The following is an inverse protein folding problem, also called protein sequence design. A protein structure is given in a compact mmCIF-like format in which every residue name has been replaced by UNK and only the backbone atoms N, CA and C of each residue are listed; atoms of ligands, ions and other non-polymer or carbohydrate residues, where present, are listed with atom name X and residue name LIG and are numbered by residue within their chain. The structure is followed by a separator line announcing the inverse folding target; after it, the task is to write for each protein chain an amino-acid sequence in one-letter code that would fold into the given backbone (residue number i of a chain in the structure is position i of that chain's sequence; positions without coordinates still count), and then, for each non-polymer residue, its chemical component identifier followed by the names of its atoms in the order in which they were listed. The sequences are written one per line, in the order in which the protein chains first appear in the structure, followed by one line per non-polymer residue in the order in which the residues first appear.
data_IF_394780187273
#
_entry.id   IF_394780187273
#
_cell.length_a   1.000
_cell.length_b   1.000
_cell.length_c   1.000
_cell.angle_alpha   90.00
_cell.angle_beta   90.00
_cell.angle_gamma   90.00
#
_symmetry.space_group_name_H-M   'P 1'
#
loop_
_entity.id
_entity.type
_entity.pdbx_description
1 polymer ?
#
# COMPACT_ATOMS: atom_id res chain seq x y z
N UNK A 1 -16.19 10.68 -4.29
CA UNK A 1 -15.62 11.94 -4.09
C UNK A 1 -14.54 11.77 -4.55
N UNK A 2 -14.02 12.94 -5.55
CA UNK A 2 -12.87 13.11 -5.48
C UNK A 2 -11.46 14.01 -4.21
N UNK A 3 -10.73 13.18 -3.64
CA UNK A 3 -10.11 13.84 -2.68
C UNK A 3 -9.27 14.91 -3.02
N UNK A 4 -9.29 15.51 -2.39
CA UNK A 4 -8.66 16.64 -2.21
C UNK A 4 -7.07 16.66 -2.61
N UNK A 5 -5.95 17.85 -3.36
CA UNK A 5 -4.43 17.19 -3.72
C UNK A 5 -4.16 17.36 -2.74
N UNK A 6 -4.18 17.83 -1.24
CA UNK A 6 -3.64 18.24 -0.25
C UNK A 6 -3.87 17.00 0.36
N UNK A 7 -5.02 16.32 0.36
CA UNK A 7 -5.35 14.88 1.12
C UNK A 7 -4.86 13.36 0.26
N UNK A 8 -4.75 13.46 -0.92
CA UNK A 8 -4.09 12.86 -1.87
C UNK A 8 -2.60 12.93 -1.90
N UNK A 9 -1.77 13.82 -1.53
CA UNK A 9 -0.29 14.30 -0.91
C UNK A 9 -0.07 13.87 -0.09
N UNK A 10 -0.75 14.02 0.96
CA UNK A 10 -0.17 13.70 2.59
C UNK A 10 -0.64 12.20 2.49
N UNK A 11 -1.59 11.46 1.72
CA UNK A 11 -1.66 10.12 1.97
C UNK A 11 -0.81 9.28 1.02
N UNK A 12 0.02 9.70 0.48
CA UNK A 12 0.91 9.36 -0.49
C UNK A 12 2.13 9.77 0.18
N UNK A 13 2.51 10.94 0.88
CA UNK A 13 3.87 10.91 1.83
C UNK A 13 3.88 9.99 2.86
N UNK A 14 2.97 10.13 3.57
CA UNK A 14 2.53 9.12 4.62
C UNK A 14 2.82 7.20 4.53
N UNK A 15 2.05 6.74 3.12
CA UNK A 15 2.37 5.74 2.82
C UNK A 15 3.97 5.90 2.55
N UNK A 16 4.66 6.49 1.57
CA UNK A 16 6.33 6.21 1.35
C UNK A 16 6.66 6.15 2.58
N UNK A 17 6.88 7.32 3.40
CA UNK A 17 7.24 7.06 4.42
C UNK A 17 7.11 5.38 5.53
N UNK A 18 5.94 5.67 5.49
CA UNK A 18 5.59 3.77 6.12
C UNK A 18 6.04 2.85 5.87
N UNK A 19 6.23 2.63 4.28
CA UNK A 19 7.04 1.37 3.59
C UNK A 19 8.27 1.42 3.72
N UNK A 20 8.55 2.95 3.55
CA UNK A 20 10.45 3.04 3.96
C UNK A 20 11.04 2.32 5.17
N UNK A 21 10.11 2.93 6.47
CA UNK A 21 10.13 2.70 7.86
C UNK A 21 10.16 1.40 8.15
N UNK A 22 9.44 0.74 8.05
CA UNK A 22 8.80 -0.97 8.04
C UNK A 22 9.50 -1.95 6.70
N UNK A 23 9.95 -1.34 5.91
CA UNK A 23 11.12 -2.39 5.15
C UNK A 23 12.58 -2.08 5.57
N UNK A 24 12.67 -0.55 6.40
CA UNK A 24 14.21 -1.26 7.36
C UNK A 24 14.08 -1.47 8.18
N UNK A 25 13.33 -1.63 9.21
CA UNK A 25 12.64 -2.18 10.23
C UNK A 25 13.08 -4.02 10.21
N UNK A 26 12.32 -4.01 9.41
CA UNK A 26 12.34 -5.88 9.06
C UNK A 26 13.59 -6.43 8.57
N UNK A 27 14.37 -5.45 7.64
CA UNK A 27 16.02 -5.59 7.42
C UNK A 27 16.59 -5.53 7.89
N UNK A 28 16.46 -4.58 9.50
CA UNK A 28 17.41 -4.78 10.37
C UNK A 28 17.21 -5.83 11.19
N UNK A 29 16.17 -5.99 11.82
CA UNK A 29 15.66 -7.67 12.22
C UNK A 29 16.07 -8.44 11.69
N UNK A 30 15.93 -8.85 10.37
CA UNK A 30 16.38 -10.28 9.59
C UNK A 30 18.44 -9.62 9.29
N UNK A 31 18.29 -8.66 9.33
CA UNK A 31 20.27 -8.93 9.51
C UNK A 31 20.82 -9.17 10.73
N UNK A 32 20.11 -9.00 12.11
CA UNK A 32 20.83 -9.09 13.12
C UNK A 32 20.33 -10.51 13.92
N UNK A 33 19.30 -10.74 13.02
CA UNK A 33 18.71 -12.51 13.72
C UNK A 33 19.82 -13.26 12.68
N UNK A 34 20.61 -13.30 11.50
CA UNK A 34 21.40 -14.09 10.62
C UNK A 34 22.67 -13.77 11.11
N UNK A 35 23.28 -12.52 11.45
CA UNK A 35 23.97 -12.32 11.99
C UNK A 35 24.20 -13.41 13.84
N UNK A 36 23.42 -12.90 14.57
CA UNK A 36 23.07 -13.75 15.52
C UNK A 36 23.55 -15.17 15.50
N UNK A 37 22.75 -15.86 14.51
CA UNK A 37 22.82 -17.37 13.91
C UNK A 37 24.12 -17.81 13.23
N UNK A 38 25.35 -16.47 12.99
CA UNK A 38 26.62 -16.78 12.89
C UNK A 38 26.28 -17.17 11.29
N UNK A 39 25.24 -16.66 10.61
CA UNK A 39 24.83 -17.26 8.93
C UNK A 39 26.05 -15.85 7.64
N UNK A 40 26.90 -16.52 7.45
CA UNK A 40 27.50 -15.13 6.67
C UNK A 40 26.85 -14.87 5.81
N UNK A 41 26.16 -13.59 5.91
CA UNK A 41 25.67 -12.84 5.07
C UNK A 41 26.78 -12.03 4.49
N UNK A 42 27.40 -12.95 3.00
CA UNK A 42 28.45 -12.74 2.35
C UNK A 42 27.80 -11.31 1.36
N UNK A 43 28.48 -10.54 1.38
CA UNK A 43 28.56 -9.03 0.56
C UNK A 43 27.30 -8.68 -0.25
N UNK A 44 25.98 -8.79 0.42
CA UNK A 44 24.94 -8.21 0.04
C UNK A 44 25.46 -6.83 -0.55
N UNK A 45 25.62 -6.95 -2.03
CA UNK A 45 26.21 -5.61 -2.66
C UNK A 45 27.72 -5.80 -2.83
N UNK A 46 28.32 -6.47 -2.67
CA UNK A 46 30.20 -6.81 -3.05
C UNK A 46 30.51 -7.32 -4.47
N UNK A 47 29.63 -8.11 -5.16
CA UNK A 47 29.39 -8.44 -6.38
C UNK A 47 29.44 -7.39 -7.96
N UNK A 48 28.84 -6.49 -7.06
CA UNK A 48 27.99 -5.23 -7.95
C UNK A 48 28.91 -4.19 -8.22
N UNK A 49 29.86 -3.98 -7.72
CA UNK A 49 31.03 -2.80 -7.44
C UNK A 49 30.15 -1.78 -6.60
N UNK A 50 29.12 -1.23 -6.40
CA UNK A 50 28.44 -0.46 -6.19
C UNK A 50 29.34 0.08 -4.67
N UNK A 51 29.38 0.78 -4.14
CA UNK A 51 29.44 1.21 -2.45
C UNK A 51 28.14 0.56 -1.48
N UNK A 52 28.33 -0.06 -1.00
CA UNK A 52 27.20 -1.46 -0.02
C UNK A 52 26.43 -0.52 0.77
N UNK A 53 26.56 0.78 1.05
CA UNK A 53 25.61 1.63 1.56
C UNK A 53 24.36 2.58 0.90
N UNK A 54 25.20 2.59 -0.44
CA UNK A 54 24.36 3.44 -1.31
C UNK A 54 22.90 1.96 -2.14
N UNK A 55 23.85 1.24 -2.31
CA UNK A 55 22.69 -0.05 -2.61
C UNK A 55 21.67 -0.52 -1.54
N UNK A 56 22.12 -0.81 -0.05
CA UNK A 56 21.20 -1.32 0.69
C UNK A 56 20.11 0.29 1.14
N UNK A 57 20.85 1.22 1.17
CA UNK A 57 19.77 3.06 1.78
C UNK A 57 18.90 3.02 0.17
N UNK A 58 19.67 3.24 -0.63
CA UNK A 58 19.33 3.66 -1.86
C UNK A 58 18.09 2.66 -2.39
N UNK A 59 18.41 1.52 -2.50
CA UNK A 59 17.83 0.20 -2.74
C UNK A 59 16.47 -0.11 -2.17
N UNK A 60 16.67 0.37 -0.53
CA UNK A 60 15.23 0.40 -0.18
C UNK A 60 14.33 1.36 -0.07
N UNK A 61 14.73 2.73 -0.31
CA UNK A 61 14.44 3.95 -0.72
C UNK A 61 13.30 3.34 -2.26
N UNK A 62 14.30 3.21 -3.19
CA UNK A 62 13.21 3.11 -4.60
C UNK A 62 12.51 2.03 -4.35
N UNK A 63 12.57 0.66 -3.78
CA UNK A 63 11.44 -0.49 -3.38
C UNK A 63 10.45 0.22 -2.99
N UNK A 64 10.48 0.85 -1.78
CA UNK A 64 9.42 1.52 -0.97
C UNK A 64 8.81 2.47 -2.06
N UNK A 65 9.38 3.07 -2.81
CA UNK A 65 8.74 4.05 -3.99
C UNK A 65 8.00 3.45 -5.18
N UNK A 66 8.57 2.56 -5.53
CA UNK A 66 8.17 1.15 -6.30
C UNK A 66 6.82 0.81 -5.68
N UNK A 67 7.07 0.02 -4.84
CA UNK A 67 5.95 -0.61 -4.42
C UNK A 67 4.69 0.41 -3.88
N UNK A 68 5.02 1.62 -3.69
CA UNK A 68 4.10 2.73 -3.04
C UNK A 68 3.30 2.76 -4.45
N UNK A 69 4.22 3.16 -5.74
CA UNK A 69 3.34 2.89 -7.24
C UNK A 69 2.54 1.98 -7.58
N UNK A 70 3.04 0.60 -7.10
CA UNK A 70 2.58 -0.56 -7.49
C UNK A 70 0.84 -0.53 -7.11
N UNK A 71 0.99 -0.54 -5.60
CA UNK A 71 0.15 -0.36 -4.56
C UNK A 71 -1.44 0.88 -5.13
N UNK A 72 -0.98 1.80 -5.37
CA UNK A 72 -1.60 2.79 -6.23
C UNK A 72 -2.31 2.81 -7.39
N UNK A 73 -1.34 2.03 -8.02
CA UNK A 73 -1.99 1.79 -9.25
C UNK A 73 -3.36 0.46 -9.16
N UNK A 74 -2.88 -0.86 -8.32
CA UNK A 74 -3.60 -1.41 -7.25
C UNK A 74 -4.98 -1.52 -7.47
N UNK A 75 -4.85 0.17 -6.09
CA UNK A 75 -6.46 0.44 -5.51
C UNK A 75 -6.98 0.86 -6.65
N UNK A 76 -6.97 1.37 -7.75
CA UNK A 76 -7.71 2.23 -9.00
C UNK A 76 -8.64 0.19 -9.48
N UNK A 77 -8.04 -0.36 -9.37
CA UNK A 77 -8.44 -1.79 -10.36
C UNK A 77 -8.87 -2.82 -9.05
N UNK A 78 -8.60 -2.52 -7.95
CA UNK A 78 -8.53 -3.63 -6.56
C UNK A 78 -10.56 -4.45 -6.78
N UNK A 79 -11.20 -3.14 -6.75
CA UNK A 79 -12.84 -3.47 -7.04
C UNK A 79 -13.11 -4.46 -8.15
N UNK A 80 -12.76 -5.11 -9.17
CA UNK A 80 -12.43 -5.59 -10.09
C UNK A 80 -12.58 -7.14 -9.51
N UNK A 81 -11.34 -7.29 -8.67
CA UNK A 81 -11.21 -8.59 -8.11
C UNK A 81 -12.32 -9.21 -7.22
N UNK A 82 -13.05 -10.28 -7.20
CA UNK A 82 -14.41 -10.36 -6.28
C UNK A 82 -13.77 -11.51 -5.08
N UNK A 83 -12.58 -11.81 -5.25
CA UNK A 83 -11.73 -12.66 -3.92
C UNK A 83 -10.90 -12.12 -3.33
N UNK A 84 -10.83 -11.63 -1.97
CA UNK A 84 -10.39 -11.05 -1.53
C UNK A 84 -8.57 -11.57 -1.23
N UNK A 85 -8.54 -12.89 -1.07
CA UNK A 85 -7.41 -13.51 -1.18
C UNK A 85 -6.55 -13.33 -2.70
N UNK A 86 -7.18 -13.62 -3.75
CA UNK A 86 -6.60 -13.27 -5.38
C UNK A 86 -6.16 -11.91 -5.42
N UNK A 87 -6.53 -10.90 -4.57
CA UNK A 87 -6.44 -9.55 -4.27
C UNK A 87 -4.70 -9.44 -3.92
N UNK A 88 -4.51 -10.29 -2.87
CA UNK A 88 -3.10 -10.10 -2.23
C UNK A 88 -2.37 -11.16 -2.82
N UNK A 89 -2.57 -12.21 -3.43
CA UNK A 89 -1.69 -12.98 -4.38
C UNK A 89 -1.62 -12.06 -5.55
N UNK A 90 -2.06 -11.36 -6.20
CA UNK A 90 -2.10 -10.28 -7.43
C UNK A 90 -1.15 -9.16 -7.18
N UNK A 91 -1.14 -8.66 -6.01
CA UNK A 91 -0.62 -7.64 -5.28
C UNK A 91 0.54 -7.89 -4.97
N UNK A 92 1.09 -9.13 -4.38
CA UNK A 92 2.42 -9.88 -4.64
C UNK A 92 3.01 -10.15 -5.17
N UNK A 93 2.51 -10.43 -5.92
CA UNK A 93 2.80 -10.87 -7.49
C UNK A 93 3.55 -9.85 -8.55
N UNK A 94 2.37 -8.75 -8.51
CA UNK A 94 3.07 -7.45 -9.32
C UNK A 94 4.08 -6.44 -8.38
N UNK A 95 4.19 -6.75 -7.34
CA UNK A 95 5.00 -5.71 -6.28
C UNK A 95 6.59 -6.46 -6.57
N UNK A 96 6.57 -7.79 -6.31
CA UNK A 96 7.78 -8.49 -6.36
C UNK A 96 8.57 -8.51 -8.02
N UNK A 97 7.54 -8.79 -8.87
CA UNK A 97 8.27 -8.41 -10.62
C UNK A 97 8.63 -7.40 -10.73
N UNK A 98 7.57 -5.86 -10.15
CA UNK A 98 8.18 -4.53 -10.59
C UNK A 98 9.44 -4.25 -9.72
N UNK A 99 9.27 -4.37 -8.26
CA UNK A 99 10.49 -4.41 -7.67
C UNK A 99 11.70 -4.92 -7.92
N UNK A 100 11.73 -5.90 -8.33
CA UNK A 100 12.83 -7.12 -8.93
C UNK A 100 13.69 -6.00 -9.61
N UNK A 101 12.88 -6.24 -11.13
CA UNK A 101 12.59 -5.74 -12.40
C UNK A 101 13.36 -3.79 -12.26
N UNK A 102 13.15 -3.28 -11.14
CA UNK A 102 13.42 -1.83 -11.42
C UNK A 102 15.12 -1.97 -10.88
N UNK A 103 15.00 -2.48 -9.18
CA UNK A 103 16.28 -2.58 -8.79
C UNK A 103 17.72 -3.50 -9.78
N UNK A 104 17.06 -4.62 -10.64
CA UNK A 104 18.06 -4.70 -11.41
C UNK A 104 18.26 -3.83 -12.86
N UNK A 105 17.57 -3.67 -13.07
CA UNK A 105 17.59 -2.31 -14.27
C UNK A 105 18.18 -1.02 -14.16
N UNK A 106 18.48 -1.01 -12.70
CA UNK A 106 19.27 0.06 -12.07
C UNK A 106 20.44 0.18 -11.37
N UNK A 107 20.42 -1.07 -10.82
CA UNK A 107 22.04 -1.67 -10.24
C UNK A 107 22.94 -2.81 -10.91
N UNK A 108 22.20 -3.19 -12.09
CA UNK A 108 22.99 -4.59 -12.61
C UNK A 108 23.74 -3.54 -14.21
N UNK A 109 24.95 -3.75 -13.75
CA UNK A 109 25.64 -3.13 -15.19
C UNK A 109 26.29 -4.50 -15.37
N UNK A 110 26.21 -4.56 -16.86
CA UNK A 110 25.05 -4.28 -17.99
C UNK A 110 23.77 -5.06 -17.73
N UNK A 111 22.51 -4.62 -17.79
CA UNK A 111 21.41 -4.66 -17.28
C UNK A 111 21.11 -5.33 -18.71
N UNK A 112 20.35 -7.32 -18.80
CA UNK A 112 20.25 -7.37 -19.78
C UNK A 112 18.71 -8.45 -19.67
N UNK A 113 17.99 -8.51 -20.19
CA UNK A 113 16.58 -9.32 -20.24
C UNK A 113 16.49 -10.39 -19.44
N UNK A 114 17.98 -11.47 -20.37
CA UNK A 114 18.11 -12.84 -19.99
C UNK A 114 18.81 -12.94 -18.61
N UNK A 115 19.21 -12.11 -18.46
CA UNK A 115 19.79 -12.13 -16.69
C UNK A 115 19.21 -11.65 -15.76
N UNK A 116 18.01 -10.83 -15.88
CA UNK A 116 16.75 -10.55 -15.27
C UNK A 116 15.85 -11.62 -14.88
N UNK A 117 15.72 -12.56 -16.13
CA UNK A 117 14.77 -13.64 -16.09
C UNK A 117 15.64 -14.86 -15.31
N UNK A 118 16.81 -14.64 -15.06
CA UNK A 118 17.45 -16.04 -15.06
C UNK A 118 17.59 -15.79 -13.55
N UNK A 119 18.13 -14.36 -12.72
CA UNK A 119 18.08 -13.75 -11.98
C UNK A 119 16.65 -14.05 -10.81
N UNK A 120 15.48 -13.87 -11.27
CA UNK A 120 14.03 -14.20 -11.11
C UNK A 120 14.14 -15.58 -10.39
N UNK A 121 14.27 -16.52 -11.34
CA UNK A 121 14.43 -18.32 -10.93
C UNK A 121 15.72 -18.45 -9.98
N UNK A 122 16.60 -18.46 -9.87
CA UNK A 122 18.04 -18.38 -9.21
C UNK A 122 18.17 -17.54 -8.37
N UNK A 123 17.58 -16.92 -7.80
CA UNK A 123 16.94 -16.17 -6.54
C UNK A 123 17.49 -16.83 -5.38
N UNK A 124 18.85 -16.88 -4.68
CA UNK A 124 18.90 -16.85 -3.46
C UNK A 124 17.57 -16.86 -2.37
N UNK A 125 17.90 -18.19 -1.67
CA UNK A 125 17.15 -18.02 -0.70
C UNK A 125 17.04 -16.71 0.59
N UNK A 126 18.41 -16.36 0.62
CA UNK A 126 18.37 -15.43 1.29
C UNK A 126 18.03 -14.37 0.82
N UNK A 127 17.95 -13.83 0.01
CA UNK A 127 17.80 -12.66 -1.32
C UNK A 127 16.17 -12.47 -1.03
N UNK A 128 15.47 -13.37 -1.13
CA UNK A 128 13.71 -13.77 -1.22
C UNK A 128 13.53 -13.46 0.30
N UNK A 129 13.93 -13.45 1.23
CA UNK A 129 14.03 -13.29 2.19
C UNK A 129 13.40 -11.69 2.98
N UNK A 130 14.83 -11.05 2.24
CA UNK A 130 14.82 -9.44 2.30
C UNK A 130 14.56 -9.46 1.59
N UNK A 131 13.81 -9.20 0.15
CA UNK A 131 13.19 -8.97 -1.01
C UNK A 131 11.50 -9.24 0.02
N UNK A 132 11.16 -10.06 0.85
CA UNK A 132 9.76 -9.83 1.65
C UNK A 132 9.22 -9.11 2.43
N UNK A 133 10.55 -8.34 2.66
CA UNK A 133 10.19 -7.36 3.97
C UNK A 133 9.52 -6.28 3.30
N UNK A 134 9.50 -5.82 1.95
CA UNK A 134 8.81 -4.89 1.06
C UNK A 134 7.68 -5.41 0.75
N UNK A 135 7.21 -7.08 0.93
CA UNK A 135 6.15 -7.32 0.07
C UNK A 135 5.10 -7.24 1.55
N UNK A 136 5.89 -7.59 3.05
CA UNK A 136 5.00 -7.78 4.07
C UNK A 136 4.62 -5.83 4.38
N UNK A 137 5.48 -5.17 4.15
CA UNK A 137 5.31 -3.75 4.21
C UNK A 137 4.47 -3.26 3.94
N UNK A 138 3.97 -3.70 2.11
CA UNK A 138 2.62 -3.39 1.20
C UNK A 138 1.33 -3.91 1.96
N UNK A 139 1.92 -5.24 2.25
CA UNK A 139 0.48 -5.88 2.53
C UNK A 139 -0.47 -5.24 3.72
N UNK A 140 0.69 -4.84 4.56
CA UNK A 140 0.01 -4.26 5.80
C UNK A 140 -0.47 -2.98 5.45
N UNK A 141 0.26 -1.62 4.57
CA UNK A 141 -0.52 -0.69 4.22
C UNK A 141 -1.28 -0.97 3.35
N UNK A 142 -1.63 -2.18 2.49
CA UNK A 142 -2.80 -2.08 1.55
C UNK A 142 -4.45 -2.77 2.59
N UNK A 143 -3.77 -3.18 3.44
CA UNK A 143 -5.09 -4.22 4.61
C UNK A 143 -5.38 -2.15 5.60
N UNK A 144 -4.60 -1.28 5.49
CA UNK A 144 -4.78 -0.25 6.10
C UNK A 144 -5.54 0.52 5.29
N UNK A 145 -5.63 0.82 3.69
CA UNK A 145 -6.46 1.29 2.97
C UNK A 145 -7.58 0.51 2.89
N UNK A 146 -7.79 -0.45 2.92
CA UNK A 146 -9.36 -1.35 3.14
C UNK A 146 -9.81 -0.94 3.76
N UNK A 147 -9.05 -1.13 5.48
CA UNK A 147 -10.03 -0.34 6.29
C UNK A 147 -10.34 1.01 6.46
N UNK A 148 -9.81 1.51 5.73
CA UNK A 148 -10.00 3.38 5.88
C UNK A 148 -11.38 3.51 4.71
N UNK A 149 -11.12 2.60 3.50
CA UNK A 149 -12.18 2.82 2.70
C UNK A 149 -13.80 2.32 3.37
N UNK A 150 -13.78 1.08 4.21
CA UNK A 150 -14.64 0.42 4.75
C UNK A 150 -15.48 1.54 5.61
N UNK A 151 -14.43 2.22 5.85
CA UNK A 151 -14.92 3.44 7.39
C UNK A 151 -15.58 4.23 6.76
N UNK A 152 -14.71 5.44 5.46
CA UNK A 152 -15.27 6.04 4.74
C UNK A 152 -16.53 5.97 4.34
N UNK A 153 -17.42 4.62 4.30
CA UNK A 153 -18.25 3.90 3.62
C UNK A 153 -19.25 4.35 4.17
N UNK A 154 -19.08 3.77 5.62
CA UNK A 154 -19.88 3.84 7.04
C UNK A 154 -20.41 5.29 7.29
N UNK A 155 -18.73 6.46 7.50
CA UNK A 155 -19.57 7.55 7.23
C UNK A 155 -20.20 8.40 6.87
N UNK A 156 -20.22 7.74 5.07
CA UNK A 156 -21.01 8.49 4.27
C UNK A 156 -22.55 7.85 4.34
N UNK A 157 -22.45 6.27 4.86
CA UNK A 157 -24.12 6.21 5.09
C UNK A 157 -24.95 6.81 6.05
N UNK A 158 -23.93 7.35 7.35
CA UNK A 158 -24.63 7.89 8.65
C UNK A 158 -24.92 9.18 8.22
N UNK A 159 -24.18 9.85 7.08
CA UNK A 159 -24.69 11.40 6.90
C UNK A 159 -25.80 11.12 5.96
N UNK A 160 -25.56 10.02 5.35
CA UNK A 160 -26.94 10.27 3.80
C UNK A 160 -28.09 10.57 5.11
N UNK A 161 -27.87 9.07 5.75
CA UNK A 161 -29.24 8.72 6.63
C UNK A 161 -29.72 10.20 7.72
N UNK A 162 -28.33 10.85 7.87
CA UNK A 162 -28.76 11.99 9.04
C UNK A 162 -29.15 13.03 8.18
N UNK A 163 -28.84 13.50 6.96
CA UNK A 163 -30.02 14.26 6.12
C UNK A 163 -31.36 13.92 5.83
N UNK A 164 -31.65 12.27 5.23
CA UNK A 164 -33.15 12.19 5.17
C UNK A 164 -33.88 12.49 6.68
N UNK A 165 -33.17 12.41 7.63
CA UNK A 165 -33.49 12.46 9.10
C UNK A 165 -34.45 13.62 9.34
N UNK A 166 -33.52 14.43 8.89
CA UNK A 166 -33.95 16.22 8.81
C UNK A 166 -34.77 16.15 7.91
N UNK A 167 -34.65 15.98 6.89
CA UNK A 167 -35.75 16.33 6.00
C UNK A 167 -37.16 15.90 5.98
N UNK A 168 -37.14 14.33 6.48
CA UNK A 168 -38.26 13.88 7.43
C UNK A 168 -38.97 14.88 8.80
N UNK A 169 -38.17 15.31 9.35
CA UNK A 169 -38.57 16.18 10.84
C UNK A 169 -38.83 17.33 10.24
N UNK A 170 -38.15 18.40 9.36
CA UNK A 170 -38.58 19.25 8.74
C UNK A 170 -40.31 19.48 8.03
N UNK A 171 -40.52 18.09 7.58
CA UNK A 171 -41.63 17.73 7.02
C UNK A 171 -42.72 17.91 7.81
N UNK A 172 -42.21 17.11 8.61
CA UNK A 172 -43.35 16.56 10.43
C UNK A 172 -43.76 18.24 11.14
N UNK A 173 -42.63 18.86 11.39
CA UNK A 173 -42.55 19.90 11.56
C UNK A 173 -43.72 21.36 11.05
N UNK A 174 -43.23 21.01 9.61
CA UNK A 174 -43.96 21.85 8.43
C UNK A 174 -45.63 21.18 8.56
N UNK A 175 -46.11 19.77 8.41
CA UNK A 175 -47.34 19.57 8.93
C UNK A 175 -48.22 19.73 9.94
N UNK A 176 -46.95 19.77 10.96
CA UNK A 176 -47.69 20.16 12.35
C UNK A 176 -48.39 21.97 12.54
N UNK A 177 -46.68 22.79 11.48
CA UNK A 177 -47.36 23.74 11.78
C UNK A 177 -48.61 24.30 10.85
N UNK A 178 -48.69 23.67 9.42
CA UNK A 178 -50.64 23.28 8.76
C UNK A 178 -51.22 23.29 9.85
N UNK A 179 -51.29 22.18 10.16
CA UNK A 179 -52.31 21.61 10.89
C UNK A 179 -52.68 22.82 12.43
N UNK A 180 -52.04 23.09 12.85
CA UNK A 180 -52.05 24.50 13.80
C UNK A 180 -52.63 25.55 13.15
N UNK A 181 -52.47 26.02 12.03
CA UNK A 181 -52.88 26.89 11.20
C UNK A 181 -54.39 26.71 10.45
N UNK A 182 -54.86 25.30 10.48
CA UNK A 182 -55.55 25.48 10.09
C UNK A 182 -56.91 24.50 11.27
N UNK A 183 -57.56 25.22 12.33
CA UNK A 183 -58.25 24.82 13.30
C UNK A 183 -59.31 24.68 12.87
N UNK A 184 -59.71 25.19 11.33
CA UNK A 184 -61.11 25.56 11.29
C UNK A 184 -61.80 24.89 10.19
N UNK A 185 -61.21 23.14 10.43
CA UNK A 185 -62.09 22.16 9.32
C UNK A 185 -62.45 20.91 9.94
N UNK A 186 -62.93 21.28 11.19
CA UNK A 186 -63.66 20.34 12.07
C UNK A 186 -64.82 21.40 12.91
#
# INVERSE_FOLDING_TARGET
MKKTFVQQFSSWAGGFIFLTIVNFALGGIIYFLLQGLSVPVSNVGGEIGVNEFYYIFGGNILEALTALICLQIFMQYHTRIRRIWLGYAVLILVVYVVCTFVKNALFSHPFTLLGYLRDIFYLHYLEILFDSNILIATLLLYEIYLREEKRLKRIAEQEFAMVEMRELRTKAELEALQAKISPHFL
#
